data_IF_500531653187
#
_entry.id   IF_500531653187
#
_cell.length_a   1.000
_cell.length_b   1.000
_cell.length_c   1.000
_cell.angle_alpha   90.00
_cell.angle_beta   90.00
_cell.angle_gamma   90.00
#
_symmetry.space_group_name_H-M   'P 1'
#
loop_
_entity.id
_entity.type
_entity.pdbx_description
1 polymer ?
#
# COMPACT_ATOMS: atom_id res chain seq x y z
N UNK A 1 -6.34 4.07 -3.14
CA UNK A 1 -4.83 4.66 -4.28
C UNK A 1 -4.96 4.41 -5.40
N UNK A 2 -5.50 5.29 -6.76
CA UNK A 2 -5.62 5.86 -7.77
C UNK A 2 -4.53 6.03 -8.21
N UNK A 3 -4.13 5.97 -9.60
CA UNK A 3 -3.46 6.12 -10.78
C UNK A 3 -3.88 8.13 -11.13
N UNK A 4 -2.18 8.70 -10.85
CA UNK A 4 -2.98 10.25 -11.04
C UNK A 4 -2.83 10.11 -12.83
N UNK A 5 -2.55 9.12 -13.46
CA UNK A 5 -2.23 9.43 -15.42
C UNK A 5 -4.03 8.96 -15.60
N UNK A 6 -4.16 7.73 -15.36
CA UNK A 6 -5.59 6.52 -15.90
C UNK A 6 -6.66 6.36 -14.64
N UNK A 7 -6.74 7.15 -13.44
CA UNK A 7 -7.60 6.89 -12.39
C UNK A 7 -7.98 5.44 -11.60
N UNK A 8 -7.26 5.14 -12.77
CA UNK A 8 -7.21 3.05 -11.92
C UNK A 8 -6.97 2.58 -10.79
N UNK A 9 -7.50 1.20 -10.10
CA UNK A 9 -7.19 1.71 -8.27
C UNK A 9 -5.92 0.64 -8.86
N UNK A 10 -4.64 0.94 -8.01
CA UNK A 10 -3.83 0.60 -7.99
C UNK A 10 -3.20 -0.81 -6.76
N UNK A 11 -4.20 -1.43 -6.77
CA UNK A 11 -3.78 -2.42 -5.69
C UNK A 11 -3.65 -3.71 -6.46
N UNK A 12 -3.29 -4.60 -5.42
CA UNK A 12 -2.36 -5.83 -5.73
C UNK A 12 -1.81 -5.89 -6.74
N UNK A 13 -0.62 -4.84 -7.20
CA UNK A 13 0.42 -4.74 -8.15
C UNK A 13 1.52 -4.47 -7.83
N UNK A 14 2.46 -5.39 -7.64
CA UNK A 14 3.69 -5.68 -7.57
C UNK A 14 4.54 -5.11 -8.51
N UNK A 15 4.28 -4.77 -9.73
CA UNK A 15 5.40 -4.24 -11.10
C UNK A 15 5.73 -2.19 -10.27
N UNK A 16 5.04 -1.86 -9.80
CA UNK A 16 5.34 -0.88 -9.07
C UNK A 16 4.77 0.43 -10.21
N UNK A 17 4.17 -0.02 -11.59
CA UNK A 17 3.81 0.61 -12.53
C UNK A 17 2.45 0.38 -12.32
N UNK A 18 1.61 1.33 -13.36
CA UNK A 18 0.48 0.85 -13.66
C UNK A 18 0.10 0.61 -14.59
N UNK A 19 -0.86 -1.02 -14.73
CA UNK A 19 -0.47 -2.05 -15.88
C UNK A 19 -1.62 -1.17 -16.83
N UNK A 20 -2.58 0.35 -17.02
CA UNK A 20 -2.84 0.73 -17.90
C UNK A 20 -2.13 2.12 -18.51
N UNK A 21 -1.37 2.28 -18.16
CA UNK A 21 -0.64 3.57 -18.26
C UNK A 21 1.19 3.89 -18.01
N UNK A 22 1.30 2.36 -17.63
CA UNK A 22 2.68 2.24 -17.07
C UNK A 22 3.76 3.38 -16.26
N UNK A 23 2.77 4.27 -15.98
CA UNK A 23 3.53 5.18 -14.78
C UNK A 23 4.06 4.51 -13.86
N UNK A 24 5.19 4.99 -13.10
CA UNK A 24 5.60 4.46 -12.05
C UNK A 24 4.96 5.09 -11.03
N UNK A 25 4.53 4.81 -9.87
CA UNK A 25 4.04 4.77 -8.61
C UNK A 25 4.50 4.40 -7.21
N UNK A 26 4.59 4.81 -6.18
CA UNK A 26 5.30 4.71 -4.90
C UNK A 26 3.98 4.65 -3.92
N UNK A 27 4.05 3.32 -2.88
CA UNK A 27 3.59 3.13 -2.13
C UNK A 27 3.27 4.17 -0.83
N UNK A 28 4.64 4.86 -0.82
CA UNK A 28 4.97 6.28 0.15
C UNK A 28 4.72 7.46 -0.47
N UNK A 29 3.91 7.61 -2.10
CA UNK A 29 3.85 8.46 -2.16
C UNK A 29 1.71 8.94 -1.66
N UNK A 30 1.80 8.13 -1.39
CA UNK A 30 0.20 8.17 -0.62
C UNK A 30 0.43 8.05 0.87
N UNK A 31 -0.73 8.71 1.41
CA UNK A 31 -1.54 8.65 2.89
C UNK A 31 -2.41 7.14 3.04
N UNK A 32 -2.70 6.53 3.86
CA UNK A 32 -3.98 5.74 3.94
C UNK A 32 -4.31 5.65 5.41
N UNK A 33 -5.58 5.45 6.21
CA UNK A 33 -5.79 5.55 7.40
C UNK A 33 -5.24 4.36 7.86
N UNK A 34 -4.69 4.04 9.29
CA UNK A 34 -4.35 3.19 9.79
C UNK A 34 -5.23 1.97 9.72
N UNK A 35 -4.82 1.03 9.85
CA UNK A 35 -5.69 -0.48 10.06
C UNK A 35 -6.34 -0.58 8.37
N UNK A 36 -6.41 0.26 7.83
CA UNK A 36 -7.24 -0.10 6.40
C UNK A 36 -6.25 -0.36 5.32
N UNK A 37 -5.70 -0.75 5.32
CA UNK A 37 -4.24 -1.01 4.25
C UNK A 37 -3.42 -2.11 4.69
N UNK A 38 -3.54 -3.42 3.88
CA UNK A 38 -2.37 -4.13 4.57
C UNK A 38 -1.33 -3.86 3.19
N UNK A 39 0.14 -4.37 3.69
CA UNK A 39 1.35 -4.01 2.88
C UNK A 39 1.77 -5.69 2.71
N UNK A 40 1.22 -6.20 1.43
CA UNK A 40 1.81 -8.03 1.14
C UNK A 40 3.43 -7.65 0.63
N UNK A 41 4.47 -8.85 1.61
CA UNK A 41 5.36 -9.36 1.33
C UNK A 41 5.38 -9.68 -0.18
N UNK A 42 6.40 -8.94 -1.74
CA UNK A 42 6.47 -9.55 -2.87
C UNK A 42 6.86 -10.54 -2.84
N UNK A 43 7.29 -11.43 -1.69
CA UNK A 43 8.19 -12.95 -2.40
C UNK A 43 6.67 -13.53 -1.65
N UNK A 44 6.62 -13.56 -0.48
CA UNK A 44 5.79 -14.46 0.08
C UNK A 44 4.27 -14.46 0.34
N UNK A 45 3.79 -13.27 -0.23
CA UNK A 45 2.32 -12.59 -0.12
C UNK A 45 1.92 -12.30 1.64
N UNK A 46 3.40 -12.48 2.80
CA UNK A 46 3.12 -11.95 3.95
C UNK A 46 2.19 -10.73 4.32
N UNK A 47 1.04 -10.52 4.56
CA UNK A 47 0.85 -9.16 5.09
C UNK A 47 0.23 -8.61 6.19
N UNK A 48 1.07 -7.09 6.01
CA UNK A 48 1.48 -6.82 7.43
C UNK A 48 0.73 -5.04 7.08
N UNK A 49 -0.06 -5.07 8.56
CA UNK A 49 -1.14 -4.28 8.77
C UNK A 49 -0.53 -2.95 8.90
N UNK A 50 -0.84 -1.56 8.03
CA UNK A 50 -0.45 -0.22 7.75
C UNK A 50 -1.05 0.34 9.57
N UNK A 51 -0.67 -0.11 10.40
CA UNK A 51 -0.92 1.07 12.27
C UNK A 51 -0.02 2.22 12.20
N UNK A 52 0.39 2.61 11.78
CA UNK A 52 1.35 3.59 11.79
C UNK A 52 0.28 5.01 11.32
N UNK A 53 1.07 5.96 12.42
CA UNK A 53 -0.10 7.26 11.62
C UNK A 53 -0.16 7.69 10.70
N UNK A 54 0.61 7.18 9.75
CA UNK A 54 0.36 7.39 8.09
C UNK A 54 -0.22 6.35 7.18
N UNK A 55 -0.79 5.53 8.10
CA UNK A 55 -1.06 3.98 7.64
C UNK A 55 -0.35 3.22 6.95
N UNK A 56 1.04 3.45 7.22
CA UNK A 56 2.13 2.74 6.53
C UNK A 56 2.54 1.45 8.05
N UNK A 57 3.22 0.28 7.35
CA UNK A 57 4.24 -0.29 8.92
C UNK A 57 5.04 0.72 9.27
N UNK A 58 5.64 0.62 10.74
CA UNK A 58 6.65 0.86 11.46
C UNK A 58 7.12 0.42 12.17
N UNK A 59 8.44 0.21 11.52
CA UNK A 59 9.27 0.57 10.52
C UNK A 59 9.18 0.63 9.32
N UNK A 60 9.37 1.46 8.54
CA UNK A 60 9.23 1.34 6.84
C UNK A 60 9.70 0.48 6.24
N UNK A 61 11.27 -0.14 6.42
CA UNK A 61 11.54 -1.08 6.25
C UNK A 61 11.96 -2.43 7.04
N UNK A 62 11.75 -3.44 6.49
CA UNK A 62 11.93 -4.46 7.57
C UNK A 62 12.28 -5.71 7.42
N UNK A 63 12.70 -6.80 8.12
CA UNK A 63 12.67 -8.07 7.59
C UNK A 63 11.43 -9.08 7.95
N UNK A 64 10.69 -9.51 6.56
CA UNK A 64 9.88 -10.12 6.54
C UNK A 64 9.95 -11.54 7.55
N UNK A 65 8.66 -11.99 8.58
CA UNK A 65 9.07 -12.29 9.25
C UNK A 65 8.74 -14.17 8.88
N UNK A 66 8.29 -14.07 7.43
CA UNK A 66 8.21 -15.79 6.94
C UNK A 66 9.46 -16.28 6.04
N UNK A 67 9.83 -14.79 5.15
CA UNK A 67 11.03 -14.96 4.25
C UNK A 67 12.19 -14.61 4.62
N UNK A 68 12.54 -14.10 5.62
CA UNK A 68 13.78 -13.33 6.60
C UNK A 68 13.88 -12.04 5.28
N UNK A 69 13.66 -11.77 4.11
CA UNK A 69 14.06 -10.94 3.17
C UNK A 69 13.86 -9.56 3.48
N UNK A 70 15.43 -8.60 3.26
CA UNK A 70 14.78 -7.43 3.46
C UNK A 70 14.18 -6.41 2.92
N UNK A 71 12.43 -6.08 3.11
CA UNK A 71 11.37 -5.46 2.46
C UNK A 71 11.57 -4.16 2.71
N UNK A 72 11.15 -3.30 1.37
CA UNK A 72 10.88 -1.67 2.10
C UNK A 72 9.22 -1.80 1.81
N UNK A 73 8.55 -0.92 2.60
CA UNK A 73 7.14 -0.28 2.25
C UNK A 73 6.96 -0.11 0.52
N UNK A 74 8.09 0.69 -0.29
CA UNK A 74 8.06 0.91 -1.19
C UNK A 74 7.31 -0.26 -2.27
N UNK A 75 8.63 -1.79 -1.93
CA UNK A 75 8.37 -2.85 -2.97
C UNK A 75 7.25 -3.46 -2.42
N UNK A 76 6.57 -3.64 -1.87
CA UNK A 76 5.23 -4.66 -1.23
C UNK A 76 4.21 -3.89 -1.83
N UNK A 77 3.38 -4.73 -2.34
CA UNK A 77 2.07 -5.01 -2.61
C UNK A 77 1.02 -4.77 -1.69
N UNK A 78 0.47 -3.57 -2.11
CA UNK A 78 -0.94 -2.87 -1.49
C UNK A 78 -2.19 -3.58 -1.58
N UNK A 79 -3.04 -3.39 -0.53
CA UNK A 79 -4.18 -4.28 -0.49
C UNK A 79 -4.94 -3.91 0.62
N UNK A 80 -6.54 -3.58 0.08
CA UNK A 80 -7.26 -2.88 0.99
C UNK A 80 -7.38 -4.19 2.13
N UNK A 81 -8.04 -3.82 3.74
CA UNK A 81 -8.04 -4.62 4.62
C UNK A 81 -9.35 -5.72 4.34
N UNK A 82 -9.26 -6.81 5.03
CA UNK A 82 -10.72 -7.33 4.82
C UNK A 82 -11.84 -6.47 5.48
N UNK A 83 -13.21 -6.32 4.60
CA UNK A 83 -13.71 -5.81 5.34
C UNK A 83 -13.99 -4.12 5.05
N UNK A 84 -13.09 -3.70 4.06
CA UNK A 84 -12.63 -2.34 4.43
C UNK A 84 -12.88 -2.02 2.63
N UNK A 85 -13.77 -1.03 2.25
CA UNK A 85 -13.76 -0.71 0.99
C UNK A 85 -12.40 0.46 0.73
N UNK A 86 -12.49 0.65 -0.55
CA UNK A 86 -11.40 1.64 -0.94
C UNK A 86 -11.57 2.53 -0.75
N UNK A 87 -12.54 3.56 -0.65
CA UNK A 87 -13.00 5.13 0.24
C UNK A 87 -12.59 5.26 1.27
N UNK A 88 -12.80 4.59 2.05
CA UNK A 88 -12.26 4.37 4.11
C UNK A 88 -10.70 4.25 3.81
N UNK A 89 -10.03 3.52 2.57
CA UNK A 89 -8.29 3.90 3.04
C UNK A 89 -7.82 5.29 2.88
N UNK A 90 -8.78 6.23 2.16
CA UNK A 90 -8.54 7.47 1.85
C UNK A 90 -8.72 8.10 3.66
N UNK A 91 -7.34 9.50 3.87
CA UNK A 91 -7.43 9.89 4.94
C UNK A 91 -9.03 10.60 4.80
N UNK A 92 -9.76 10.71 5.98
CA UNK A 92 -10.98 12.41 5.79
C UNK A 92 -9.85 13.35 5.11
N UNK A 93 -10.33 13.80 3.86
CA UNK A 93 -10.19 14.92 3.48
C UNK A 93 -11.10 15.60 3.73
N UNK A 94 -11.55 16.34 5.09
CA UNK A 94 -12.90 16.88 6.10
C UNK A 94 -12.31 18.39 4.94
N UNK A 95 -13.08 18.94 3.73
CA UNK A 95 -12.33 20.29 3.16
C UNK A 95 -13.65 21.02 4.02
N UNK A 96 -12.18 22.03 4.71
CA UNK A 96 -12.69 23.19 5.49
C UNK A 96 -13.75 23.89 5.21
#
# INVERSE_FOLDING_TARGET
>A
MHCRGCQRALWKIAARQCPSCDRPFKPSDFRFRPETVRFCCPHCSQGYLGRGADGFPDPRRFACVFCDRVIDIDEMVLEVAQGVEEYQTKPDMIPW
#
